data_IF_024961490951
#
_entry.id   IF_024961490951
#
_cell.length_a   1.000
_cell.length_b   1.000
_cell.length_c   1.000
_cell.angle_alpha   90.00
_cell.angle_beta   90.00
_cell.angle_gamma   90.00
#
_symmetry.space_group_name_H-M   'P 1'
#
loop_
_entity.id
_entity.type
_entity.pdbx_description
1 polymer ?
#
# COMPACT_ATOMS: atom_id res chain seq x y z
N UNK A 1 -19.59 -19.59 12.69
CA UNK A 1 -18.34 -19.02 12.05
C UNK A 1 -17.92 -18.77 10.63
N UNK A 2 -17.86 -17.28 10.59
CA UNK A 2 -17.78 -16.70 9.40
C UNK A 2 -16.45 -16.91 8.82
N UNK A 3 -16.59 -16.70 7.34
CA UNK A 3 -15.27 -16.96 6.32
C UNK A 3 -14.66 -16.63 6.96
N UNK A 4 -14.22 -15.04 7.21
CA UNK A 4 -13.49 -13.97 7.88
C UNK A 4 -12.74 -14.49 8.70
N UNK A 5 -13.13 -14.71 9.94
CA UNK A 5 -12.54 -15.67 11.34
C UNK A 5 -11.59 -16.46 11.22
N UNK A 6 -11.61 -16.97 9.56
CA UNK A 6 -10.42 -18.04 9.38
C UNK A 6 -9.51 -17.25 8.23
N UNK A 7 -9.42 -15.95 8.41
CA UNK A 7 -8.58 -15.24 7.29
C UNK A 7 -7.24 -15.34 8.55
N UNK A 8 -6.24 -14.82 8.05
CA UNK A 8 -4.78 -14.80 8.92
C UNK A 8 -4.95 -13.23 9.20
N UNK A 9 -4.20 -12.51 10.44
CA UNK A 9 -4.23 -11.73 11.53
C UNK A 9 -3.10 -11.16 10.20
N UNK A 10 -3.34 -9.95 10.18
CA UNK A 10 -1.77 -8.80 9.45
C UNK A 10 -2.59 -7.46 10.70
N UNK A 11 -1.22 -7.12 11.33
CA UNK A 11 -0.96 -5.80 11.74
C UNK A 11 -0.84 -4.83 10.81
N UNK A 12 -1.36 -3.81 10.72
CA UNK A 12 -1.34 -2.50 10.22
C UNK A 12 -0.77 -1.19 11.42
N UNK A 13 0.57 -1.06 11.77
CA UNK A 13 0.77 -0.10 12.55
C UNK A 13 0.67 -1.31 13.76
N UNK A 14 -0.33 -0.19 14.99
CA UNK A 14 -1.42 -0.51 15.99
C UNK A 14 -2.27 -1.03 15.63
N UNK A 15 -2.73 -1.67 14.70
CA UNK A 15 -3.86 -2.32 13.47
C UNK A 15 -3.99 -3.39 13.37
N UNK A 16 -5.38 -4.37 13.79
CA UNK A 16 -5.79 -5.34 12.97
C UNK A 16 -6.35 -5.83 12.09
N UNK A 17 -5.99 -6.74 11.34
CA UNK A 17 -7.19 -7.02 10.16
C UNK A 17 -7.34 -8.28 10.07
N UNK A 18 -8.49 -9.34 9.60
CA UNK A 18 -8.25 -10.65 9.13
C UNK A 18 -8.84 -11.22 11.29
N UNK A 19 -8.63 -12.56 11.11
CA UNK A 19 -8.70 -13.53 12.04
C UNK A 19 -10.29 -12.83 13.04
N UNK A 20 -11.44 -12.46 11.94
CA UNK A 20 -12.72 -12.09 12.91
C UNK A 20 -12.40 -10.83 13.62
N UNK A 21 -11.25 -9.88 13.10
CA UNK A 21 -10.94 -8.57 13.97
C UNK A 21 -12.38 -7.47 13.10
N UNK A 22 -12.41 -6.30 13.88
CA UNK A 22 -13.13 -5.32 12.85
C UNK A 22 -12.60 -5.20 11.87
N UNK A 23 -13.83 -4.52 10.80
CA UNK A 23 -13.42 -4.28 9.54
C UNK A 23 -12.38 -2.59 9.79
N UNK A 24 -11.68 -2.64 9.34
CA UNK A 24 -11.00 -0.79 9.44
C UNK A 24 -11.61 0.08 7.88
N UNK A 25 -11.90 1.01 8.37
CA UNK A 25 -12.27 2.18 7.47
C UNK A 25 -10.63 2.43 6.81
N UNK A 26 -10.53 2.86 5.35
CA UNK A 26 -9.67 3.49 5.21
C UNK A 26 -10.02 4.47 4.57
N UNK A 27 -9.31 5.94 4.13
CA UNK A 27 -9.29 6.93 3.38
C UNK A 27 -7.66 7.17 2.82
N UNK A 28 -8.03 7.85 1.42
CA UNK A 28 -6.66 8.48 0.42
C UNK A 28 -7.27 9.59 0.92
N UNK A 29 -6.08 10.46 1.07
CA UNK A 29 -5.36 11.57 0.46
C UNK A 29 -5.39 12.18 -0.52
N UNK A 30 -5.78 13.37 -0.76
CA UNK A 30 -6.19 14.28 -2.33
C UNK A 30 -5.04 15.52 -2.26
N UNK A 31 -3.98 15.43 -1.17
CA UNK A 31 -3.13 16.39 -1.50
C UNK A 31 -2.17 15.81 -1.67
N UNK A 32 -1.01 16.91 -2.17
CA UNK A 32 0.20 16.55 -2.52
C UNK A 32 1.03 16.00 -1.24
N UNK A 33 1.57 14.89 -1.32
CA UNK A 33 1.92 14.32 -0.09
C UNK A 33 3.39 14.96 0.18
N UNK A 34 3.98 15.82 -0.87
CA UNK A 34 5.49 16.43 -0.22
C UNK A 34 4.91 17.89 0.64
N UNK A 35 3.40 18.21 0.20
CA UNK A 35 3.03 19.21 1.34
C UNK A 35 2.40 18.29 2.67
N UNK A 36 3.38 18.94 3.17
CA UNK A 36 3.49 18.19 4.49
C UNK A 36 2.57 18.64 5.47
N UNK A 37 2.39 20.00 5.42
CA UNK A 37 1.24 20.42 6.39
C UNK A 37 -0.31 20.65 6.11
N UNK A 38 -0.75 20.47 4.02
CA UNK A 38 -1.75 20.46 3.94
C UNK A 38 -2.21 18.67 3.68
N UNK A 39 -0.92 17.87 3.71
CA UNK A 39 -1.44 16.23 3.89
C UNK A 39 -2.10 16.40 5.24
N UNK A 40 -1.00 16.69 6.66
CA UNK A 40 -1.43 16.31 7.68
C UNK A 40 -2.59 17.14 8.33
N UNK A 41 -2.85 18.12 7.87
CA UNK A 41 -4.25 18.67 7.96
C UNK A 41 -5.70 17.96 7.66
N UNK A 42 -5.71 17.10 6.63
CA UNK A 42 -6.53 16.52 5.77
C UNK A 42 -6.59 15.02 6.53
N UNK A 43 -5.42 14.18 6.73
CA UNK A 43 -5.34 13.06 7.88
C UNK A 43 -6.00 13.14 8.94
N UNK A 44 -6.17 14.64 9.47
CA UNK A 44 -6.78 15.00 11.09
C UNK A 44 -8.34 14.89 10.97
N UNK A 45 -8.54 15.36 9.40
CA UNK A 45 -10.26 15.93 9.76
C UNK A 45 -10.43 14.55 9.02
N UNK A 46 -9.63 13.46 8.38
CA UNK A 46 -10.22 12.17 8.05
C UNK A 46 -10.73 11.49 9.43
N UNK A 47 -9.24 11.52 10.41
CA UNK A 47 -9.63 10.53 11.47
C UNK A 47 -10.29 10.71 12.50
N UNK A 48 -10.96 12.15 12.28
CA UNK A 48 -11.88 12.96 13.26
C UNK A 48 -13.33 12.61 12.57
N UNK A 49 -13.24 11.69 11.63
CA UNK A 49 -14.58 11.49 10.69
C UNK A 49 -14.41 9.65 10.90
N UNK A 50 -13.99 9.68 11.66
CA UNK A 50 -13.48 7.90 11.82
C UNK A 50 -12.74 7.17 11.13
N UNK A 51 -11.66 7.67 10.26
CA UNK A 51 -10.93 7.16 9.49
C UNK A 51 -9.81 6.25 10.53
N UNK A 52 -9.65 4.78 10.20
CA UNK A 52 -8.80 3.92 10.84
C UNK A 52 -7.24 3.96 10.02
N UNK A 53 -7.24 4.56 8.52
CA UNK A 53 -5.82 4.24 8.02
C UNK A 53 -6.14 4.87 6.82
N UNK A 54 -4.82 5.91 6.96
CA UNK A 54 -4.43 6.60 5.87
C UNK A 54 -3.67 6.16 4.88
N UNK A 55 -4.07 6.86 3.56
CA UNK A 55 -3.25 6.18 2.59
C UNK A 55 -3.04 7.47 1.67
N UNK A 56 -2.15 7.98 1.48
CA UNK A 56 -1.06 8.70 0.83
C UNK A 56 0.09 7.99 -0.79
N UNK A 57 -0.34 8.68 -1.77
CA UNK A 57 0.20 8.82 -3.25
C UNK A 57 1.78 8.76 -2.65
N UNK A 58 2.68 7.88 -3.50
CA UNK A 58 4.10 8.12 -3.02
C UNK A 58 4.57 8.20 -4.62
N UNK A 59 4.77 9.22 -5.22
CA UNK A 59 4.80 9.41 -7.19
C UNK A 59 6.56 9.68 -6.81
N UNK A 60 6.90 10.56 -5.94
CA UNK A 60 8.18 11.04 -6.08
C UNK A 60 9.23 10.83 -4.68
N UNK A 61 10.40 10.58 -4.99
CA UNK A 61 11.17 10.82 -3.57
C UNK A 61 11.27 11.91 -2.66
N UNK A 62 10.62 12.48 -2.88
CA UNK A 62 10.15 14.27 -2.04
C UNK A 62 8.87 13.50 -1.26
N UNK A 63 8.00 12.79 -1.74
CA UNK A 63 6.72 12.62 -1.38
C UNK A 63 7.02 11.03 -0.39
N UNK A 64 8.45 10.52 -0.63
CA UNK A 64 8.46 9.55 0.03
C UNK A 64 9.08 9.63 1.38
N UNK A 65 10.14 10.70 1.10
CA UNK A 65 10.90 11.50 2.28
C UNK A 65 9.71 12.12 3.46
N UNK A 66 9.16 12.30 2.87
CA UNK A 66 7.98 13.60 3.15
C UNK A 66 7.16 12.73 4.38
N UNK A 67 6.70 11.53 4.18
CA UNK A 67 6.03 10.23 5.28
C UNK A 67 6.62 10.58 5.80
N UNK A 68 7.84 10.50 6.49
CA UNK A 68 8.81 10.87 8.05
C UNK A 68 7.82 11.90 8.80
N UNK A 69 7.94 13.11 8.22
CA UNK A 69 7.49 14.21 9.04
C UNK A 69 5.51 14.19 9.75
N UNK A 70 4.81 13.42 8.17
CA UNK A 70 3.93 13.13 8.37
C UNK A 70 3.43 12.31 9.35
N UNK A 71 4.37 11.33 9.51
CA UNK A 71 4.28 10.04 9.94
C UNK A 71 4.62 10.66 11.64
N UNK A 72 5.40 11.71 11.73
CA UNK A 72 5.08 12.39 13.25
C UNK A 72 3.81 12.96 14.11
N UNK A 73 3.27 13.47 12.87
CA UNK A 73 2.22 14.31 13.20
C UNK A 73 0.83 13.98 13.49
N UNK A 74 0.42 12.48 12.94
CA UNK A 74 -0.87 11.77 13.12
C UNK A 74 -1.11 10.35 13.92
N UNK A 75 -1.41 9.83 14.09
CA UNK A 75 -2.28 8.93 15.72
C UNK A 75 -2.70 7.63 14.37
N UNK A 76 -3.19 7.62 13.39
CA UNK A 76 -3.69 6.12 12.28
C UNK A 76 -2.17 5.89 11.64
N UNK A 77 -2.49 4.56 11.46
CA UNK A 77 -1.16 4.21 10.43
C UNK A 77 -1.57 5.08 8.95
N UNK A 78 -0.58 4.90 8.49
CA UNK A 78 0.42 5.39 7.33
C UNK A 78 0.43 4.12 6.25
N UNK A 79 -0.10 4.45 4.95
CA UNK A 79 -0.11 3.47 4.20
C UNK A 79 0.51 4.14 2.72
N UNK A 80 1.81 3.98 2.16
CA UNK A 80 2.10 4.58 1.18
C UNK A 80 1.78 3.63 -0.34
N UNK A 81 1.36 4.51 -1.50
CA UNK A 81 0.78 3.98 -2.60
C UNK A 81 1.20 4.52 -3.37
N UNK A 82 2.26 3.34 -3.83
CA UNK A 82 3.70 2.96 -4.64
C UNK A 82 2.72 2.63 -6.02
N UNK A 83 3.34 3.64 -6.82
CA UNK A 83 2.54 3.11 -8.82
C UNK A 83 3.57 1.93 -9.43
N UNK A 84 5.05 3.33 -9.50
CA UNK A 84 6.20 2.73 -10.99
C UNK A 84 7.37 2.15 -9.99
N UNK A 85 8.25 2.99 -9.27
CA UNK A 85 9.26 2.53 -8.82
C UNK A 85 9.55 1.47 -7.57
N UNK A 86 10.18 0.62 -7.56
CA UNK A 86 10.78 0.17 -6.18
C UNK A 86 11.17 0.90 -5.40
N UNK A 87 12.33 1.84 -5.72
CA UNK A 87 13.47 2.31 -5.04
C UNK A 87 12.35 3.61 -3.96
N UNK A 88 10.68 4.18 -4.52
CA UNK A 88 9.79 5.00 -3.21
C UNK A 88 8.92 3.88 -2.38
N UNK A 89 9.36 2.72 -2.66
CA UNK A 89 8.81 1.49 -1.57
C UNK A 89 9.59 1.30 -0.59
N UNK A 90 11.07 1.38 -1.18
CA UNK A 90 12.20 1.33 0.37
C UNK A 90 12.37 2.62 1.00
N UNK A 91 12.28 3.64 -0.11
CA UNK A 91 12.19 4.96 1.09
C UNK A 91 11.25 4.94 1.71
N UNK A 92 9.95 4.88 1.16
CA UNK A 92 8.69 5.04 1.88
C UNK A 92 8.45 3.61 3.21
N UNK A 93 9.01 2.97 3.31
CA UNK A 93 9.39 1.71 4.51
C UNK A 93 10.41 2.16 5.31
N UNK A 94 11.38 3.03 4.87
CA UNK A 94 12.38 3.33 5.80
C UNK A 94 12.04 4.81 6.47
N UNK A 95 11.14 5.86 5.66
CA UNK A 95 10.22 6.66 6.51
C UNK A 95 9.54 6.70 7.04
N UNK A 96 8.72 5.28 7.21
CA UNK A 96 8.29 5.19 8.74
C UNK A 96 6.54 4.93 7.84
N UNK A 97 6.23 4.18 6.73
CA UNK A 97 5.12 3.70 6.62
C UNK A 97 4.80 2.34 7.16
N UNK A 98 3.69 2.42 7.62
CA UNK A 98 2.93 1.08 8.17
C UNK A 98 3.03 0.08 7.31
N UNK A 99 2.28 0.39 6.25
CA UNK A 99 1.51 -0.64 4.77
C UNK A 99 1.90 -0.12 3.90
N UNK A 100 2.60 -0.64 2.67
CA UNK A 100 2.77 -0.26 1.25
C UNK A 100 1.80 -0.77 0.33
N UNK A 101 1.25 -0.18 -0.44
CA UNK A 101 0.56 -0.65 -2.17
C UNK A 101 1.57 -0.76 -2.80
N UNK A 102 1.14 -2.19 -3.71
CA UNK A 102 2.18 -1.73 -4.71
C UNK A 102 1.64 -2.78 -5.98
N UNK A 103 1.50 -2.53 -7.12
CA UNK A 103 1.20 -3.32 -8.32
C UNK A 103 2.09 -3.82 -8.95
N UNK A 104 2.70 -4.88 -9.20
CA UNK A 104 3.69 -5.90 -9.28
C UNK A 104 3.70 -5.90 -10.97
N UNK A 105 2.73 -5.88 -11.67
CA UNK A 105 3.12 -5.56 -12.97
C UNK A 105 3.65 -3.66 -13.38
N UNK A 106 4.04 -3.43 -12.49
CA UNK A 106 4.32 -1.66 -12.62
C UNK A 106 5.44 -1.68 -11.62
N UNK A 107 5.74 -1.91 -10.22
CA UNK A 107 7.45 -2.37 -10.20
C UNK A 107 8.26 -2.55 -11.12
N UNK A 108 8.26 -3.50 -11.58
CA UNK A 108 9.52 -4.03 -12.17
C UNK A 108 9.83 -5.81 -12.26
N UNK A 109 10.76 -5.64 -12.28
CA UNK A 109 11.47 -7.27 -12.60
C UNK A 109 11.58 -7.95 -11.18
N UNK A 110 11.68 -9.36 -10.93
CA UNK A 110 11.54 -10.07 -9.80
C UNK A 110 12.89 -9.54 -8.68
N UNK A 111 13.72 -9.32 -9.23
CA UNK A 111 14.65 -8.65 -8.50
C UNK A 111 13.92 -7.38 -8.15
N UNK A 112 13.50 -6.27 -8.58
CA UNK A 112 13.16 -5.42 -7.72
C UNK A 112 11.83 -5.74 -6.77
N UNK A 113 10.98 -6.39 -7.18
CA UNK A 113 10.07 -7.21 -6.07
C UNK A 113 10.73 -7.65 -4.64
N UNK A 114 11.94 -8.15 -4.90
CA UNK A 114 12.37 -8.92 -4.22
C UNK A 114 13.15 -8.15 -3.48
N UNK A 115 13.67 -7.01 -3.54
CA UNK A 115 14.72 -6.08 -2.59
C UNK A 115 13.58 -5.25 -2.12
N UNK A 116 12.17 -4.72 -2.83
CA UNK A 116 10.93 -4.45 -1.84
C UNK A 116 10.41 -5.36 -0.64
N UNK A 117 10.36 -6.55 -1.37
CA UNK A 117 9.73 -7.47 0.19
C UNK A 117 10.92 -8.01 1.23
N UNK A 118 12.26 -8.04 0.80
CA UNK A 118 12.75 -7.90 1.63
C UNK A 118 13.49 -7.05 2.86
N UNK A 119 13.20 -5.90 2.59
CA UNK A 119 12.91 -4.17 3.01
C UNK A 119 11.68 -4.51 4.05
N UNK A 120 10.93 -4.82 3.64
CA UNK A 120 9.07 -5.00 4.25
C UNK A 120 9.61 -6.04 5.59
N UNK A 121 10.07 -7.09 5.18
CA UNK A 121 10.37 -8.43 6.31
C UNK A 121 11.26 -7.90 7.17
N UNK A 122 12.31 -7.20 6.78
CA UNK A 122 13.43 -6.34 7.85
C UNK A 122 12.21 -5.71 9.05
N UNK A 123 11.47 -4.43 8.22
CA UNK A 123 10.95 -3.54 9.24
C UNK A 123 9.59 -4.35 9.74
N UNK A 124 8.82 -5.51 9.30
CA UNK A 124 7.70 -6.03 9.46
C UNK A 124 6.49 -5.38 9.05
N UNK A 125 6.49 -5.41 8.11
CA UNK A 125 5.41 -4.12 7.60
C UNK A 125 4.38 -5.01 5.85
N UNK A 126 3.37 -4.81 6.24
CA UNK A 126 2.53 -5.89 5.48
C UNK A 126 2.79 -4.96 3.90
N UNK A 127 2.52 -5.84 2.77
CA UNK A 127 2.70 -5.53 1.58
C UNK A 127 1.02 -5.77 0.92
N UNK A 128 0.40 -4.77 0.59
CA UNK A 128 -0.78 -4.75 -0.20
C UNK A 128 -0.35 -4.73 -1.75
N UNK A 129 -0.60 -6.13 -2.76
CA UNK A 129 -0.96 -6.12 -3.60
C UNK A 129 -1.93 -6.02 -4.51
N UNK A 130 -2.00 -4.81 -5.18
CA UNK A 130 -3.08 -3.89 -6.20
C UNK A 130 -2.97 -4.15 -7.60
N UNK A 131 -3.85 -5.08 -8.27
CA UNK A 131 -3.99 -5.19 -9.41
C UNK A 131 -5.10 -4.66 -10.32
N UNK A 132 -4.84 -3.75 -11.20
CA UNK A 132 -5.59 -3.59 -12.45
C UNK A 132 -5.46 -4.24 -14.03
N UNK A 133 -6.93 -3.83 -14.42
CA UNK A 133 -6.93 -4.68 -16.12
C UNK A 133 -5.89 -3.85 -16.64
N UNK A 134 -5.44 -2.54 -16.37
CA UNK A 134 -4.78 -1.17 -17.35
C UNK A 134 -3.25 -1.78 -16.93
N UNK A 135 -3.37 -2.49 -16.09
CA UNK A 135 -1.35 -3.11 -15.98
C UNK A 135 -1.80 -4.51 -16.06
N UNK A 136 -1.87 -5.41 -16.31
CA UNK A 136 -1.51 -6.75 -16.67
C UNK A 136 -0.64 -7.42 -17.45
N UNK A 137 0.51 -7.60 -17.20
CA UNK A 137 2.11 -8.31 -17.17
C UNK A 137 1.63 -8.42 -18.95
N UNK A 138 2.45 -8.52 -19.75
CA UNK A 138 2.53 -8.72 -21.20
C UNK A 138 2.04 -10.36 -21.77
N UNK A 139 2.84 -10.82 -20.34
CA UNK A 139 3.03 -12.72 -20.60
C UNK A 139 0.97 -13.08 -20.51
N UNK A 140 0.60 -12.36 -19.51
CA UNK A 140 -0.80 -13.00 -19.18
C UNK A 140 -1.85 -12.42 -19.98
N UNK A 141 -1.47 -11.30 -20.39
CA UNK A 141 -2.44 -10.87 -22.34
C UNK A 141 -2.32 -11.78 -23.13
N UNK A 142 -0.70 -12.26 -23.20
CA UNK A 142 -0.88 -12.95 -24.44
C UNK A 142 -1.44 -14.36 -24.39
N UNK A 143 -1.33 -14.91 -22.86
CA UNK A 143 -1.86 -15.91 -22.40
C UNK A 143 -3.00 -16.14 -22.75
N UNK A 144 -3.99 -15.17 -22.63
CA UNK A 144 -5.90 -14.85 -21.86
C UNK A 144 -6.04 -13.75 -23.19
N UNK A 145 -5.42 -13.67 -24.16
CA UNK A 145 -5.55 -13.13 -25.41
C UNK A 145 -6.43 -11.64 -24.96
N UNK A 146 -6.83 -11.30 -24.23
CA UNK A 146 -7.48 -10.19 -23.08
C UNK A 146 -7.36 -10.01 -22.38
N UNK A 147 -8.24 -8.78 -21.61
CA UNK A 147 -8.20 -8.77 -19.99
C UNK A 147 -9.11 -9.62 -19.25
N UNK A 148 -8.86 -10.78 -18.48
CA UNK A 148 -10.15 -11.27 -18.29
C UNK A 148 -10.10 -11.65 -16.56
N UNK A 149 -10.82 -12.09 -15.79
CA UNK A 149 -11.08 -12.04 -14.41
C UNK A 149 -9.97 -12.99 -13.78
N UNK A 150 -9.79 -14.39 -14.52
CA UNK A 150 -8.37 -14.98 -14.57
C UNK A 150 -7.10 -14.87 -14.62
N UNK A 151 -6.91 -13.66 -15.41
CA UNK A 151 -5.46 -13.42 -15.96
C UNK A 151 -5.22 -11.95 -14.76
N UNK A 152 -6.19 -11.16 -14.62
CA UNK A 152 -6.56 -10.45 -13.42
C UNK A 152 -5.76 -11.35 -11.88
N UNK A 153 -6.66 -12.35 -11.95
CA UNK A 153 -5.96 -13.28 -10.96
C UNK A 153 -4.99 -14.07 -10.24
N UNK A 154 -4.21 -14.29 -11.82
CA UNK A 154 -3.06 -14.95 -12.41
C UNK A 154 -2.14 -14.05 -11.51
N UNK A 155 -2.09 -12.66 -12.14
CA UNK A 155 -1.35 -11.13 -11.82
C UNK A 155 -1.27 -10.99 -10.14
N UNK A 156 -2.32 -10.82 -9.49
CA UNK A 156 -2.16 -11.21 -8.46
C UNK A 156 -1.47 -12.40 -7.57
N UNK A 157 -1.32 -13.60 -7.85
CA UNK A 157 -0.59 -14.38 -7.30
C UNK A 157 0.52 -15.06 -7.50
N UNK A 158 1.19 -14.71 -8.74
CA UNK A 158 2.61 -14.49 -9.04
C UNK A 158 3.17 -13.91 -8.58
#
# INVERSE_FOLDING_TARGET
>A
MSYRDKTRVICIGDRKIGGGNPILIQSMTNTKTEDVAATVSQIRELEAAGCDIIRCATPTMEAAQALKEIKKQISIPLVADIHFDYRLAIAAIENGADKIRINPGNIGGADRLEAVVSKAKERNIPIRVGVNSGSLEKDILNKYGRVTAEGIVESALD
#
